data_IF_117372365591
#
_entry.id   IF_117372365591
#
_cell.length_a   1.000
_cell.length_b   1.000
_cell.length_c   1.000
_cell.angle_alpha   90.00
_cell.angle_beta   90.00
_cell.angle_gamma   90.00
#
_symmetry.space_group_name_H-M   'P 1'
#
loop_
_entity.id
_entity.type
_entity.pdbx_description
1 polymer ?
#
# COMPACT_ATOMS: atom_id res chain seq x y z
N UNK A 1 12.65 -9.49 -17.70
CA UNK A 1 13.19 -8.60 -16.58
C UNK A 1 12.00 -7.93 -15.62
N UNK A 2 12.06 -8.12 -14.61
CA UNK A 2 10.99 -7.21 -13.98
C UNK A 2 12.09 -5.53 -13.81
N UNK A 3 11.13 -4.66 -14.37
CA UNK A 3 11.92 -3.42 -14.09
C UNK A 3 11.29 -2.89 -12.56
N UNK A 4 12.93 -2.75 -11.83
CA UNK A 4 13.13 -2.53 -10.47
C UNK A 4 12.57 -0.69 -10.60
N UNK A 5 11.57 -0.08 -10.57
CA UNK A 5 11.54 1.59 -10.32
C UNK A 5 12.18 1.69 -9.04
N UNK A 6 12.78 2.72 -9.03
CA UNK A 6 13.70 3.67 -7.64
C UNK A 6 12.77 4.62 -7.21
N UNK A 7 12.22 4.90 -5.91
CA UNK A 7 11.41 5.73 -5.92
C UNK A 7 11.76 6.47 -4.61
N UNK A 8 12.12 7.90 -4.16
CA UNK A 8 12.71 8.94 -3.39
C UNK A 8 11.09 8.77 -2.65
N UNK A 9 10.92 8.34 -1.35
CA UNK A 9 9.79 8.63 -0.65
C UNK A 9 9.92 10.08 0.54
N UNK A 10 9.32 10.94 0.48
CA UNK A 10 9.57 11.80 1.31
C UNK A 10 8.60 11.41 2.72
N UNK A 11 9.02 11.00 3.80
CA UNK A 11 8.42 10.61 5.34
C UNK A 11 8.66 11.66 6.50
N UNK A 12 7.69 11.87 7.19
CA UNK A 12 7.72 12.44 8.25
C UNK A 12 9.30 12.42 9.24
N UNK A 13 9.32 12.71 9.61
CA UNK A 13 10.83 12.59 10.86
C UNK A 13 11.00 11.62 11.73
N UNK A 14 9.49 11.38 12.42
CA UNK A 14 9.42 9.97 13.19
C UNK A 14 9.28 8.98 12.55
N UNK A 15 8.41 8.78 11.55
CA UNK A 15 8.35 8.14 11.11
C UNK A 15 10.08 7.00 9.99
N UNK A 16 10.76 8.30 9.54
CA UNK A 16 11.84 7.64 9.00
C UNK A 16 12.73 7.37 10.37
N UNK A 17 12.98 7.97 11.41
CA UNK A 17 13.54 7.70 12.50
C UNK A 17 13.28 6.00 12.57
N UNK A 18 11.89 5.22 13.00
CA UNK A 18 11.63 4.44 13.03
C UNK A 18 12.21 3.15 11.77
N UNK A 19 11.96 3.30 10.74
CA UNK A 19 12.73 2.60 9.83
C UNK A 19 14.15 2.65 9.42
N UNK A 20 14.69 3.98 10.13
CA UNK A 20 16.04 3.83 9.99
C UNK A 20 16.78 2.57 10.99
N UNK A 21 15.53 2.76 12.62
CA UNK A 21 15.84 1.52 13.66
C UNK A 21 15.27 0.10 13.10
N UNK A 22 13.95 0.03 12.50
CA UNK A 22 13.13 -0.71 12.72
C UNK A 22 14.06 -2.32 11.59
N UNK A 23 14.25 -1.66 10.40
CA UNK A 23 14.63 -2.00 9.20
C UNK A 23 16.47 -1.97 9.03
N UNK A 24 17.39 -3.37 8.73
CA UNK A 24 18.05 -3.23 8.37
C UNK A 24 18.86 -3.15 6.69
N UNK A 25 19.79 -2.73 6.43
CA UNK A 25 19.72 -1.88 5.16
C UNK A 25 19.72 -2.84 4.01
N UNK A 26 18.66 -2.50 3.13
CA UNK A 26 18.08 -3.04 2.15
C UNK A 26 16.55 -3.34 2.06
N UNK A 27 16.41 -3.86 3.83
CA UNK A 27 14.56 -4.39 3.61
C UNK A 27 13.72 -3.35 4.01
N UNK A 28 14.02 -1.94 4.37
CA UNK A 28 13.27 -0.97 4.10
C UNK A 28 12.29 -0.85 2.44
N UNK A 29 12.64 -1.53 1.55
CA UNK A 29 12.08 -1.05 0.20
C UNK A 29 10.91 -2.42 0.13
N UNK A 30 11.30 -3.32 0.61
CA UNK A 30 10.20 -5.01 0.87
C UNK A 30 9.38 -4.47 1.53
N UNK A 31 9.74 -3.53 2.89
CA UNK A 31 8.32 -3.73 3.53
C UNK A 31 7.25 -2.76 2.92
N UNK A 32 7.64 -1.62 2.43
CA UNK A 32 6.81 -0.39 1.59
C UNK A 32 6.44 -1.16 0.44
N UNK A 33 6.86 -1.92 -0.28
CA UNK A 33 6.41 -2.48 -1.75
C UNK A 33 5.03 -3.39 -0.99
N UNK A 34 5.48 -3.89 0.22
CA UNK A 34 4.29 -5.23 1.09
C UNK A 34 3.12 -4.05 1.40
N UNK A 35 3.44 -2.83 1.81
CA UNK A 35 2.19 -1.83 2.51
C UNK A 35 1.61 -1.51 1.12
N UNK A 36 1.98 -1.15 0.02
CA UNK A 36 1.48 -0.97 -0.97
C UNK A 36 0.96 -1.57 -2.00
N UNK A 37 1.15 -2.81 -1.84
CA UNK A 37 0.69 -4.10 -2.51
C UNK A 37 -0.67 -4.28 -1.55
N UNK A 38 -0.72 -4.46 -0.53
CA UNK A 38 -1.99 -5.16 0.39
C UNK A 38 -2.98 -3.41 0.39
N UNK A 39 -2.51 -2.18 0.28
CA UNK A 39 -3.22 -1.28 0.17
C UNK A 39 -3.85 -1.39 -0.83
N UNK A 40 -3.25 -1.96 -2.14
CA UNK A 40 -4.26 -1.68 -3.72
C UNK A 40 -5.21 -2.93 -3.84
N UNK A 41 -4.49 -4.06 -3.04
CA UNK A 41 -5.97 -4.90 -2.98
C UNK A 41 -7.32 -4.66 -1.84
N UNK A 42 -6.59 -3.84 -0.75
CA UNK A 42 -7.74 -3.19 -0.09
C UNK A 42 -8.74 -2.38 -0.72
N UNK A 43 -8.16 -1.58 -1.50
CA UNK A 43 -8.43 -0.47 -2.01
C UNK A 43 -9.67 -1.15 -3.09
N UNK A 44 -9.12 -2.12 -3.74
CA UNK A 44 -9.77 -2.80 -4.89
C UNK A 44 -10.90 -3.78 -4.50
N UNK A 45 -11.00 -4.18 -3.42
CA UNK A 45 -12.08 -5.13 -2.58
C UNK A 45 -13.01 -4.20 -2.25
N UNK A 46 -12.51 -2.86 -1.32
CA UNK A 46 -13.77 -2.11 -0.82
C UNK A 46 -14.62 -1.17 -2.16
N UNK A 47 -13.70 -0.84 -3.49
CA UNK A 47 -14.39 -0.16 -4.62
C UNK A 47 -15.63 -1.41 -5.07
N UNK A 48 -15.26 -2.57 -4.60
CA UNK A 48 -15.90 -3.83 -5.34
C UNK A 48 -17.16 -3.90 -4.81
N UNK A 49 -16.53 -4.22 -3.24
CA UNK A 49 -18.22 -3.75 -2.22
C UNK A 49 -18.95 -2.53 -2.23
N UNK A 50 -18.53 -1.34 -2.49
CA UNK A 50 -19.27 -0.54 -2.76
C UNK A 50 -20.03 -0.46 -3.79
N UNK A 51 -19.59 -1.65 -5.16
CA UNK A 51 -20.69 -1.22 -6.41
C UNK A 51 -21.43 -2.29 -6.36
N UNK A 52 -21.63 -3.45 -5.51
CA UNK A 52 -22.10 -4.01 -4.97
C UNK A 52 -23.37 -4.08 -4.28
N UNK A 53 -22.86 -2.77 -3.08
CA UNK A 53 -23.97 -2.33 -2.19
C UNK A 53 -24.63 -1.34 -3.59
N UNK A 54 -24.14 -0.96 -4.59
CA UNK A 54 -25.18 0.05 -4.98
C UNK A 54 -25.64 -0.55 -5.90
N UNK A 55 -25.52 -1.69 -6.30
CA UNK A 55 -26.54 -2.51 -7.45
C UNK A 55 -27.40 -3.39 -6.81
N UNK A 56 -27.02 -3.70 -5.64
CA UNK A 56 -27.98 -4.12 -4.58
C UNK A 56 -29.31 -3.78 -4.29
N UNK A 57 -28.82 -1.90 -4.15
CA UNK A 57 -29.99 -1.26 -3.76
C UNK A 57 -30.67 -0.46 -5.00
N UNK A 58 -30.24 -0.84 -6.44
CA UNK A 58 -31.33 -0.29 -6.97
C UNK A 58 -32.27 -1.77 -7.40
N UNK A 59 -32.47 -2.66 -6.95
CA UNK A 59 -32.79 -3.71 -7.37
C UNK A 59 -34.02 -4.02 -6.35
N UNK A 60 -34.39 -3.17 -5.11
CA UNK A 60 -35.67 -2.91 -4.40
C UNK A 60 -36.17 -1.92 -5.15
#
# INVERSE_FOLDING_TARGET
>A
MDSIERVTLKLPKPVAAYFRKAFPHGQRSKFVEACILSHKHRSEVEKMEKELRRVGKTRQ
#
